data_IF_799820068467
#
_entry.id   IF_799820068467
#
_cell.length_a   1.000
_cell.length_b   1.000
_cell.length_c   1.000
_cell.angle_alpha   90.00
_cell.angle_beta   90.00
_cell.angle_gamma   90.00
#
_symmetry.space_group_name_H-M   'P 1'
#
loop_
_entity.id
_entity.type
_entity.pdbx_description
1 polymer ?
#
# COMPACT_ATOMS: atom_id res chain seq x y z
N UNK A 1 31.55 15.65 37.68
CA UNK A 1 30.73 14.90 36.69
C UNK A 1 32.19 13.91 36.82
N UNK A 2 31.70 12.46 36.76
CA UNK A 2 32.90 11.51 37.05
C UNK A 2 32.77 10.84 35.35
N UNK A 3 31.93 11.58 34.69
CA UNK A 3 31.54 10.72 33.00
C UNK A 3 33.19 11.19 32.30
N UNK A 4 33.56 12.33 32.49
CA UNK A 4 35.53 12.27 31.88
C UNK A 4 36.26 10.59 32.47
N UNK A 5 36.33 10.31 33.34
CA UNK A 5 36.95 9.49 34.03
C UNK A 5 36.48 8.50 33.67
N UNK A 6 35.59 7.93 33.67
CA UNK A 6 34.86 6.52 33.74
C UNK A 6 34.68 6.44 32.28
N UNK A 7 34.01 6.53 31.42
CA UNK A 7 33.95 6.78 30.50
C UNK A 7 34.54 6.05 29.37
N UNK A 8 35.53 6.57 29.52
CA UNK A 8 36.78 5.91 28.25
C UNK A 8 37.27 4.74 29.27
N UNK A 9 36.75 4.49 30.46
CA UNK A 9 37.42 2.98 30.99
C UNK A 9 36.28 2.23 30.98
N UNK A 10 35.61 1.88 30.75
CA UNK A 10 34.01 1.48 31.05
C UNK A 10 33.69 1.15 29.15
N UNK A 11 34.08 2.02 28.29
CA UNK A 11 33.48 1.61 26.72
C UNK A 11 34.39 0.48 26.20
N UNK A 12 35.59 0.20 26.48
CA UNK A 12 35.91 -1.10 26.05
C UNK A 12 35.27 -2.56 26.36
N UNK A 13 34.49 -2.44 27.72
CA UNK A 13 33.78 -3.66 27.94
C UNK A 13 32.49 -3.55 27.55
N UNK A 14 32.06 -2.55 27.47
CA UNK A 14 30.36 -1.97 26.30
C UNK A 14 31.10 -2.70 24.79
N UNK A 15 31.53 -1.89 24.19
CA UNK A 15 32.00 -2.04 23.13
C UNK A 15 31.92 -3.92 22.78
N UNK A 16 32.46 -4.45 23.80
CA UNK A 16 32.66 -6.08 24.03
C UNK A 16 31.26 -6.51 24.10
N UNK A 17 30.63 -5.97 25.21
CA UNK A 17 29.00 -6.61 25.20
C UNK A 17 28.31 -6.08 23.36
N UNK A 18 28.66 -4.98 22.88
CA UNK A 18 27.87 -4.91 22.00
C UNK A 18 27.97 -5.82 20.91
N UNK A 19 29.31 -6.40 20.93
CA UNK A 19 29.95 -7.72 19.71
C UNK A 19 29.84 -9.43 20.43
N UNK A 20 28.74 -9.11 21.86
CA UNK A 20 28.34 -10.65 21.88
C UNK A 20 27.25 -11.11 21.47
N UNK A 21 27.11 -12.37 21.58
CA UNK A 21 26.48 -13.25 21.00
C UNK A 21 24.54 -13.12 21.43
N UNK A 22 25.54 -12.93 22.67
CA UNK A 22 23.89 -12.95 23.38
C UNK A 22 23.09 -11.89 23.10
N UNK A 23 21.54 -11.73 22.87
CA UNK A 23 21.03 -10.77 22.21
C UNK A 23 20.46 -9.21 24.04
N UNK A 24 20.72 -10.20 25.22
CA UNK A 24 20.50 -9.47 26.26
C UNK A 24 21.79 -8.76 26.69
N UNK A 25 22.99 -9.08 26.47
CA UNK A 25 23.87 -8.41 26.61
C UNK A 25 24.27 -7.64 25.55
N UNK A 26 23.98 -7.85 24.55
CA UNK A 26 23.82 -6.47 23.44
C UNK A 26 22.89 -5.50 23.59
N UNK A 27 21.91 -5.70 24.63
CA UNK A 27 20.31 -4.64 24.50
C UNK A 27 21.23 -4.04 25.98
N UNK A 28 21.57 -4.65 26.93
CA UNK A 28 22.51 -4.07 28.14
C UNK A 28 23.18 -2.89 27.29
N UNK A 29 24.25 -3.30 26.99
CA UNK A 29 25.52 -3.01 26.50
C UNK A 29 25.22 -1.47 25.36
N UNK A 30 24.08 -1.75 24.22
CA UNK A 30 23.44 -0.60 23.97
C UNK A 30 22.15 0.42 25.27
N UNK A 31 21.67 -0.14 25.51
CA UNK A 31 20.96 1.09 26.59
C UNK A 31 22.11 1.90 27.33
N UNK A 32 23.02 0.93 27.78
CA UNK A 32 24.23 1.89 28.59
C UNK A 32 24.58 3.09 28.29
N UNK A 33 24.86 3.01 26.75
CA UNK A 33 25.14 4.05 25.91
C UNK A 33 24.35 5.26 25.82
N UNK A 34 23.01 4.68 25.78
CA UNK A 34 22.38 6.23 25.09
C UNK A 34 21.79 7.14 25.92
N UNK A 35 22.25 7.11 27.93
CA UNK A 35 22.21 8.68 28.71
C UNK A 35 23.38 9.08 28.47
N UNK A 36 24.75 8.39 27.42
CA UNK A 36 25.90 9.22 27.45
C UNK A 36 26.12 9.75 26.26
N UNK A 37 25.49 9.50 25.24
CA UNK A 37 25.82 9.47 23.45
C UNK A 37 26.70 10.96 23.94
N UNK A 38 25.81 11.96 24.09
CA UNK A 38 26.82 13.20 24.14
C UNK A 38 28.41 13.21 24.81
N UNK A 39 28.20 12.78 25.55
CA UNK A 39 29.75 12.78 26.55
C UNK A 39 30.86 11.67 25.63
N UNK A 40 30.09 10.85 24.80
CA UNK A 40 30.65 9.50 24.12
C UNK A 40 31.25 10.43 22.79
N UNK A 41 30.28 11.24 22.11
CA UNK A 41 30.47 11.67 21.43
C UNK A 41 32.03 12.86 21.42
N UNK A 42 31.52 13.73 22.29
CA UNK A 42 33.01 14.42 22.56
C UNK A 42 34.53 14.31 23.26
N UNK A 43 33.91 12.55 24.07
CA UNK A 43 35.48 12.13 24.49
C UNK A 43 36.16 11.19 24.01
N UNK A 44 35.17 10.73 22.88
CA UNK A 44 35.36 9.25 22.33
C UNK A 44 34.85 8.63 21.26
N UNK A 45 34.87 10.21 20.64
CA UNK A 45 34.70 10.35 18.86
C UNK A 45 35.37 9.66 17.69
N UNK A 46 36.45 8.68 18.11
CA UNK A 46 37.18 7.99 17.34
C UNK A 46 36.89 6.29 17.30
N UNK A 47 35.99 6.29 18.51
CA UNK A 47 35.29 5.05 18.72
C UNK A 47 33.55 4.77 17.41
N UNK A 48 33.09 6.37 18.04
CA UNK A 48 31.85 6.48 17.36
C UNK A 48 31.75 5.77 15.93
N UNK A 49 32.22 5.90 14.85
CA UNK A 49 32.20 4.87 13.64
C UNK A 49 32.33 3.41 13.68
N UNK A 50 33.03 3.44 14.89
CA UNK A 50 33.46 1.27 15.18
C UNK A 50 31.48 1.09 15.89
N UNK A 51 31.20 1.67 16.99
CA UNK A 51 30.33 1.65 17.67
C UNK A 51 28.99 1.40 16.57
N UNK A 52 28.85 2.33 15.57
CA UNK A 52 27.67 2.51 14.63
C UNK A 52 27.92 1.48 13.89
N UNK A 53 28.94 1.08 13.38
CA UNK A 53 29.27 -0.39 12.40
C UNK A 53 28.19 -1.36 13.41
N UNK A 54 28.95 -1.39 14.47
CA UNK A 54 28.77 -2.47 16.17
C UNK A 54 27.33 -2.86 15.18
N UNK A 55 26.42 -1.83 15.67
CA UNK A 55 25.65 -1.96 16.16
C UNK A 55 24.47 -2.00 14.85
N UNK A 56 24.96 -1.34 13.62
CA UNK A 56 24.44 -1.63 12.14
C UNK A 56 24.45 -3.76 12.03
N UNK A 57 25.92 -4.04 12.38
CA UNK A 57 26.00 -5.46 12.13
C UNK A 57 25.47 -6.29 12.77
N UNK A 58 24.81 -5.73 14.36
CA UNK A 58 24.23 -6.51 15.18
C UNK A 58 22.83 -6.69 14.93
N UNK A 59 22.60 -5.52 14.25
CA UNK A 59 20.69 -5.48 13.88
C UNK A 59 20.54 -6.30 12.46
N UNK A 60 21.14 -6.75 12.11
CA UNK A 60 21.66 -8.14 10.57
C UNK A 60 21.51 -9.31 11.27
N UNK A 61 21.89 -9.59 12.65
CA UNK A 61 21.98 -10.91 13.21
C UNK A 61 21.12 -10.97 14.28
N UNK A 62 19.85 -9.71 14.67
CA UNK A 62 18.74 -10.01 15.84
C UNK A 62 18.15 -11.29 15.36
N UNK A 63 17.97 -12.49 15.83
CA UNK A 63 16.19 -13.04 16.09
C UNK A 63 15.16 -11.82 16.10
N UNK A 64 14.02 -12.29 16.28
CA UNK A 64 13.02 -11.30 16.37
C UNK A 64 12.60 -11.37 17.53
N UNK A 65 13.24 -10.93 18.87
CA UNK A 65 13.04 -10.74 19.84
C UNK A 65 13.42 -9.70 20.65
N UNK A 66 12.64 -8.80 20.22
CA UNK A 66 12.12 -7.04 20.93
C UNK A 66 13.10 -5.84 21.40
N UNK A 67 13.96 -6.95 22.39
CA UNK A 67 14.41 -6.27 23.60
C UNK A 67 15.90 -4.92 23.39
N UNK A 68 16.71 -6.44 22.33
CA UNK A 68 17.93 -5.60 21.96
C UNK A 68 17.72 -5.07 20.58
N UNK A 69 16.57 -5.00 19.79
CA UNK A 69 16.09 -4.00 18.79
C UNK A 69 15.60 -2.92 19.73
N UNK A 70 15.36 -2.62 19.94
CA UNK A 70 14.87 -1.21 20.77
C UNK A 70 15.80 -0.48 21.42
N UNK A 71 16.71 -1.06 22.12
CA UNK A 71 17.86 -0.44 22.67
C UNK A 71 19.12 -0.08 21.79
N UNK A 72 19.03 -0.89 20.84
CA UNK A 72 20.04 -0.89 19.57
C UNK A 72 19.71 0.18 18.53
N UNK A 73 18.33 0.18 18.33
CA UNK A 73 17.77 1.68 17.16
C UNK A 73 17.90 2.81 18.24
N UNK A 74 17.66 3.12 19.59
CA UNK A 74 17.80 3.91 20.16
C UNK A 74 18.99 4.83 20.24
N UNK A 75 19.93 4.09 20.38
CA UNK A 75 21.60 4.10 20.47
C UNK A 75 21.74 4.81 19.19
N UNK A 76 21.27 4.17 18.06
CA UNK A 76 21.95 4.06 16.99
C UNK A 76 21.27 5.81 15.98
N UNK A 77 19.96 5.84 16.55
CA UNK A 77 19.42 7.18 16.33
C UNK A 77 20.19 8.16 17.17
N UNK A 78 20.28 8.30 18.20
CA UNK A 78 20.79 9.21 18.91
C UNK A 78 22.44 9.88 18.41
N UNK A 79 23.28 8.24 18.04
CA UNK A 79 24.26 8.45 17.47
C UNK A 79 24.27 9.17 16.31
N UNK A 80 23.40 8.60 15.36
CA UNK A 80 23.27 9.26 14.27
C UNK A 80 23.05 10.66 14.05
N UNK A 81 22.65 11.16 15.02
CA UNK A 81 21.80 13.13 15.24
C UNK A 81 23.83 13.71 15.21
N UNK A 82 24.92 12.87 15.26
CA UNK A 82 26.29 13.62 15.54
C UNK A 82 27.21 13.52 14.26
N UNK A 83 27.26 14.32 13.36
CA UNK A 83 27.88 14.16 12.03
C UNK A 83 29.31 13.70 12.05
N UNK A 84 30.18 12.72 11.69
CA UNK A 84 30.81 11.94 11.69
C UNK A 84 31.22 11.25 10.30
N UNK A 85 30.17 10.84 9.78
CA UNK A 85 30.22 10.10 8.79
C UNK A 85 28.99 10.62 7.79
N UNK A 86 29.08 10.65 6.35
CA UNK A 86 28.07 11.12 5.50
C UNK A 86 26.51 10.36 5.66
N UNK A 87 25.30 10.54 6.06
CA UNK A 87 23.98 10.31 6.07
C UNK A 87 23.69 9.36 4.57
N UNK A 88 24.15 9.90 3.58
CA UNK A 88 23.86 9.48 2.36
C UNK A 88 24.53 7.64 2.36
N UNK A 89 25.74 7.24 3.05
CA UNK A 89 25.61 6.09 3.07
C UNK A 89 25.03 5.29 4.44
N UNK A 90 24.72 6.35 5.38
CA UNK A 90 23.97 5.90 6.70
C UNK A 90 22.98 5.17 7.15
N UNK A 91 22.12 6.01 6.46
CA UNK A 91 20.77 6.05 6.33
C UNK A 91 19.77 4.99 5.48
N UNK A 92 20.46 4.75 4.44
CA UNK A 92 20.35 3.29 3.91
C UNK A 92 20.36 2.29 4.47
N UNK A 93 21.23 2.24 5.10
CA UNK A 93 21.04 1.12 6.30
C UNK A 93 19.81 0.56 7.08
N UNK A 94 19.01 1.66 7.00
CA UNK A 94 17.72 1.44 7.83
C UNK A 94 16.96 0.56 6.79
N UNK A 95 16.97 0.78 5.45
CA UNK A 95 15.88 0.17 4.85
C UNK A 95 15.60 -0.83 4.86
N UNK A 96 15.94 -2.53 5.18
CA UNK A 96 15.61 -3.81 5.75
C UNK A 96 14.97 -3.69 7.19
N UNK A 97 14.61 -2.48 7.86
CA UNK A 97 14.06 -2.54 9.10
C UNK A 97 12.87 -1.89 9.08
N UNK A 98 12.38 -1.53 7.94
CA UNK A 98 11.14 -0.97 7.29
C UNK A 98 10.56 -1.66 6.70
N UNK A 99 10.76 -2.58 6.49
CA UNK A 99 9.67 -4.42 5.90
C UNK A 99 9.87 -5.71 7.12
N UNK A 100 10.90 -5.20 8.16
CA UNK A 100 10.77 -6.06 9.45
C UNK A 100 9.59 -7.08 9.49
N UNK A 101 9.15 -8.23 9.81
CA UNK A 101 8.27 -8.71 10.46
C UNK A 101 7.60 -8.46 11.60
N UNK A 102 8.41 -7.80 12.36
CA UNK A 102 7.76 -7.22 14.09
C UNK A 102 7.44 -5.64 13.45
N UNK A 103 6.46 -5.82 14.38
CA UNK A 103 5.41 -4.03 14.35
C UNK A 103 6.71 -2.83 15.09
N UNK A 104 7.10 -3.29 16.38
CA UNK A 104 7.81 -2.73 16.87
C UNK A 104 9.49 -2.36 16.22
N UNK A 105 9.83 -3.24 15.66
CA UNK A 105 11.28 -2.65 14.61
C UNK A 105 10.77 -1.59 13.60
N UNK A 106 9.55 -1.85 12.64
CA UNK A 106 9.45 -0.91 11.96
C UNK A 106 9.21 0.45 12.26
N UNK A 107 8.32 0.50 13.09
CA UNK A 107 8.30 1.65 14.47
C UNK A 107 9.36 2.42 14.98
N UNK A 108 10.35 2.00 15.43
CA UNK A 108 11.54 2.51 15.67
C UNK A 108 12.43 2.52 14.52
N UNK A 109 12.08 1.94 13.41
CA UNK A 109 13.26 2.36 12.17
C UNK A 109 12.18 3.41 11.86
N UNK A 110 11.85 3.65 11.48
CA UNK A 110 10.43 4.93 11.11
C UNK A 110 10.66 6.40 12.18
N UNK A 111 10.59 5.86 13.54
CA UNK A 111 11.03 7.25 14.52
C UNK A 111 12.32 7.84 13.90
N UNK A 112 13.45 6.63 13.99
CA UNK A 112 15.09 7.42 13.54
C UNK A 112 15.01 7.95 12.44
N UNK A 113 14.19 7.73 11.14
CA UNK A 113 13.74 8.29 10.03
C UNK A 113 13.24 10.05 10.41
N UNK A 114 11.94 9.59 11.21
CA UNK A 114 11.37 11.07 11.68
C UNK A 114 12.48 11.73 12.43
N UNK A 115 13.34 10.98 13.44
CA UNK A 115 14.34 12.20 13.90
C UNK A 115 15.39 12.78 13.38
N UNK A 116 16.15 12.38 12.37
CA UNK A 116 16.91 12.76 11.20
C UNK A 116 16.17 13.60 10.31
N UNK A 117 15.16 13.46 10.17
CA UNK A 117 14.34 14.40 9.52
C UNK A 117 13.98 15.65 9.53
N UNK A 118 13.52 15.79 11.16
CA UNK A 118 13.33 16.81 11.97
C UNK A 118 14.10 17.81 12.79
N UNK A 119 15.63 17.11 12.92
CA UNK A 119 16.36 17.62 13.87
C UNK A 119 17.79 18.78 12.53
N UNK A 120 17.27 18.27 11.80
CA UNK A 120 18.55 18.75 10.43
C UNK A 120 18.30 20.63 9.99
N UNK A 121 18.29 21.03 11.27
CA UNK A 121 17.99 22.53 10.68
C UNK A 121 18.27 23.58 9.33
N UNK A 122 19.26 22.93 9.05
CA UNK A 122 19.94 23.87 7.52
C UNK A 122 20.12 23.51 6.32
N UNK A 123 20.69 21.99 6.54
CA UNK A 123 20.89 21.34 5.27
C UNK A 123 21.02 19.79 4.80
N UNK A 124 19.22 19.84 4.45
CA UNK A 124 19.22 18.19 4.75
C UNK A 124 19.49 17.83 3.11
N UNK A 125 19.60 18.56 2.58
CA UNK A 125 19.96 18.54 0.75
C UNK A 125 21.20 17.91 0.27
N UNK A 126 22.11 18.07 0.87
CA UNK A 126 23.88 17.58 0.54
C UNK A 126 23.47 15.99 0.92
N UNK A 127 23.07 15.41 1.74
CA UNK A 127 22.26 13.84 1.73
C UNK A 127 21.65 13.47 1.32
N UNK A 128 20.31 13.77 1.74
CA UNK A 128 19.24 13.22 1.78
C UNK A 128 18.95 13.44 -0.41
N UNK A 129 19.49 14.28 -0.99
CA UNK A 129 19.01 14.62 -1.91
C UNK A 129 19.41 13.17 -2.76
N UNK A 130 20.74 12.56 -2.53
CA UNK A 130 20.88 11.41 -3.21
C UNK A 130 20.14 9.79 -3.24
N UNK A 131 19.60 10.14 -2.30
CA UNK A 131 18.79 8.96 -1.37
C UNK A 131 17.20 9.05 -1.34
N UNK A 132 16.87 10.29 -1.85
CA UNK A 132 15.46 10.36 -1.81
C UNK A 132 14.56 9.89 -2.50
N UNK A 133 15.02 9.41 -3.75
CA UNK A 133 13.85 8.69 -4.42
C UNK A 133 13.63 7.40 -3.85
N UNK A 134 14.86 6.79 -3.26
CA UNK A 134 14.76 5.09 -2.86
C UNK A 134 14.22 5.57 -1.37
N UNK A 135 14.15 6.56 -0.50
CA UNK A 135 13.65 6.70 0.61
C UNK A 135 11.94 6.90 0.38
N UNK A 136 11.88 8.16 -0.93
CA UNK A 136 10.49 8.00 -0.91
C UNK A 136 9.82 6.80 -1.37
N UNK A 137 10.74 5.95 -2.42
CA UNK A 137 10.32 4.43 -2.78
C UNK A 137 10.21 3.22 -1.34
N UNK A 138 10.38 3.62 -0.72
CA UNK A 138 10.64 2.76 0.54
C UNK A 138 9.26 2.90 1.76
N UNK A 139 9.43 4.55 1.69
CA UNK A 139 7.91 5.05 2.33
C UNK A 139 6.80 4.47 1.69
N UNK A 140 6.95 4.68 0.43
CA UNK A 140 5.67 4.23 0.27
C UNK A 140 5.06 3.25 0.11
N UNK A 141 6.18 2.18 -0.43
CA UNK A 141 5.82 0.45 -0.12
C UNK A 141 5.57 -0.36 1.33
N UNK A 142 6.45 0.39 2.25
CA UNK A 142 5.65 -0.05 3.43
C UNK A 142 4.35 0.67 4.19
N UNK A 143 4.18 1.71 3.58
CA UNK A 143 2.78 2.30 3.52
C UNK A 143 1.60 1.57 2.91
N UNK A 144 1.61 0.88 1.76
CA UNK A 144 0.99 -0.15 1.16
C UNK A 144 0.79 -1.21 2.11
N UNK A 145 1.51 -2.16 2.39
CA UNK A 145 1.99 -2.85 3.07
C UNK A 145 2.08 -3.08 4.53
N UNK A 146 1.29 -2.18 5.20
CA UNK A 146 1.20 -1.96 6.29
C UNK A 146 -0.10 -2.45 7.41
N UNK A 147 -0.52 -3.39 8.10
CA UNK A 147 -1.63 -3.32 8.68
C UNK A 147 -1.58 -2.33 10.03
N UNK A 148 -0.79 -2.35 10.83
CA UNK A 148 -0.89 -1.66 11.90
C UNK A 148 -1.11 0.55 11.54
N UNK A 149 -2.36 0.79 11.84
CA UNK A 149 -2.75 1.88 12.54
C UNK A 149 -1.58 3.01 13.01
N UNK A 150 -0.62 3.01 13.91
CA UNK A 150 -0.13 3.33 14.70
C UNK A 150 1.16 4.27 13.47
N UNK A 151 1.33 2.96 12.83
CA UNK A 151 2.44 2.57 12.11
C UNK A 151 2.20 3.52 10.72
N UNK A 152 1.10 3.50 10.29
CA UNK A 152 0.68 3.97 8.97
C UNK A 152 0.31 5.22 9.58
N UNK A 153 0.69 6.47 10.55
CA UNK A 153 0.30 7.11 10.94
C UNK A 153 1.54 7.85 11.26
N UNK A 154 2.63 7.13 11.76
CA UNK A 154 4.14 7.58 11.87
C UNK A 154 4.39 7.28 10.37
N UNK A 155 4.44 6.70 9.36
CA UNK A 155 4.44 6.87 7.90
C UNK A 155 4.10 7.76 7.40
N UNK A 156 2.81 8.56 7.40
CA UNK A 156 2.33 9.92 6.88
C UNK A 156 3.68 10.95 7.69
N UNK A 157 3.86 10.84 9.16
CA UNK A 157 4.43 11.99 9.63
C UNK A 157 5.58 11.91 8.84
N UNK A 158 6.66 11.20 8.77
CA UNK A 158 7.77 10.39 8.01
C UNK A 158 8.02 11.22 6.30
N UNK A 159 6.65 10.92 6.07
CA UNK A 159 6.44 11.92 4.47
C UNK A 159 6.12 13.42 4.32
N UNK A 160 5.49 13.84 5.14
CA UNK A 160 5.47 14.78 5.39
C UNK A 160 6.83 15.49 5.82
N UNK A 161 7.21 15.04 7.00
CA UNK A 161 8.68 15.82 6.77
C UNK A 161 10.07 15.97 5.58
N UNK A 162 9.61 14.52 5.20
CA UNK A 162 10.67 14.32 3.97
C UNK A 162 10.49 15.54 2.87
N UNK A 163 8.85 15.78 2.63
CA UNK A 163 8.60 16.31 1.63
C UNK A 163 8.88 17.74 2.18
N UNK A 164 8.81 18.40 3.23
CA UNK A 164 9.28 19.49 3.72
C UNK A 164 10.19 20.44 3.59
N UNK A 165 11.32 18.84 4.14
CA UNK A 165 12.92 18.86 4.02
C UNK A 165 13.65 19.25 2.76
N UNK A 166 13.17 18.66 2.10
CA UNK A 166 13.71 18.23 0.28
C UNK A 166 13.28 19.92 -0.68
N UNK A 167 13.86 20.25 -1.23
CA UNK A 167 13.38 20.91 -2.54
C UNK A 167 12.17 20.55 -3.58
N UNK A 168 11.38 20.87 -3.80
CA UNK A 168 10.41 20.48 -4.25
C UNK A 168 11.05 20.06 -5.69
N UNK A 169 11.48 20.84 -6.46
CA UNK A 169 12.41 20.21 -7.67
C UNK A 169 12.95 18.87 -7.41
N UNK A 170 13.75 18.65 -6.65
CA UNK A 170 14.07 17.17 -6.50
C UNK A 170 13.42 16.06 -6.09
N UNK A 171 12.44 16.49 -5.36
CA UNK A 171 11.36 15.73 -4.99
C UNK A 171 10.51 15.42 -6.01
N UNK A 172 9.95 16.25 -6.62
CA UNK A 172 9.43 15.68 -8.33
C UNK A 172 10.20 14.77 -9.50
N UNK A 173 11.85 15.46 -9.46
CA UNK A 173 12.43 14.96 -10.62
C UNK A 173 12.32 13.59 -9.63
N UNK A 174 12.72 13.34 -8.16
CA UNK A 174 12.77 11.81 -7.80
C UNK A 174 11.25 11.16 -7.98
N UNK A 175 10.41 11.57 -7.89
CA UNK A 175 9.23 10.82 -7.61
C UNK A 175 8.12 10.76 -8.82
N UNK A 176 8.21 11.55 -9.89
CA UNK A 176 7.56 11.74 -11.04
C UNK A 176 7.60 10.51 -11.61
N UNK A 177 8.72 9.84 -12.20
CA UNK A 177 9.04 8.42 -13.33
C UNK A 177 8.47 7.24 -12.15
N UNK A 178 7.97 7.24 -11.14
CA UNK A 178 7.79 6.16 -10.01
C UNK A 178 5.93 6.25 -9.88
N UNK A 179 5.55 7.67 -10.02
CA UNK A 179 3.89 8.08 -9.51
C UNK A 179 3.09 6.67 -10.63
N UNK A 180 3.41 6.49 -11.50
CA UNK A 180 2.67 5.24 -12.62
C UNK A 180 2.81 4.24 -11.69
N UNK A 181 4.12 3.66 -11.41
CA UNK A 181 4.10 2.54 -10.41
C UNK A 181 3.24 2.66 -9.01
N UNK A 182 3.62 3.38 -8.44
CA UNK A 182 2.99 3.59 -7.05
C UNK A 182 1.61 3.12 -7.03
N UNK A 183 0.89 4.40 -8.08
CA UNK A 183 -0.64 3.72 -8.89
C UNK A 183 -0.89 2.51 -8.65
N UNK A 184 0.21 1.84 -9.97
CA UNK A 184 -0.23 0.22 -10.27
C UNK A 184 0.18 -0.56 -8.95
N UNK A 185 0.80 -0.37 -7.91
CA UNK A 185 1.02 -0.87 -6.19
C UNK A 185 -0.59 -0.55 -5.59
N UNK A 186 -0.85 0.31 -5.54
CA UNK A 186 -2.05 0.60 -5.28
C UNK A 186 -3.81 -0.16 -5.71
N UNK A 187 -3.41 -0.45 -7.03
CA UNK A 187 -4.61 -1.01 -7.99
C UNK A 187 -4.28 -2.61 -7.89
N UNK A 188 -3.22 -3.38 -7.04
CA UNK A 188 -3.31 -4.60 -6.82
C UNK A 188 -4.35 -5.11 -6.07
N UNK A 189 -4.62 -6.63 -6.69
CA UNK A 189 -6.19 -6.94 -5.99
C UNK A 189 -5.23 -7.37 -4.63
N UNK A 190 -6.18 -7.84 -3.38
CA UNK A 190 -6.05 -7.75 -2.14
C UNK A 190 -5.42 -9.36 -2.24
N UNK A 191 -5.83 -10.40 -2.80
CA UNK A 191 -6.42 -11.72 -2.71
C UNK A 191 -4.94 -12.08 -3.45
N UNK A 192 -4.32 -11.00 -4.07
CA UNK A 192 -3.37 -12.01 -5.06
C UNK A 192 -2.17 -11.33 -4.58
N UNK A 193 -0.54 -12.19 -4.10
CA UNK A 193 0.45 -11.76 -4.04
C UNK A 193 0.91 -10.73 -5.18
N UNK A 194 1.52 -9.50 -4.67
CA UNK A 194 1.90 -8.60 -5.09
C UNK A 194 3.67 -8.99 -5.36
N UNK A 195 3.57 -8.72 -6.87
CA UNK A 195 4.75 -8.95 -7.72
C UNK A 195 5.96 -8.45 -7.77
N UNK A 196 7.15 -9.22 -6.85
CA UNK A 196 8.09 -8.59 -6.01
C UNK A 196 8.76 -7.57 -7.22
N UNK A 197 8.94 -7.59 -8.16
CA UNK A 197 9.53 -7.11 -8.91
C UNK A 197 9.15 -5.23 -8.96
N UNK A 198 8.29 -5.19 -8.75
CA UNK A 198 7.23 -3.92 -8.32
C UNK A 198 7.73 -3.44 -7.33
N UNK A 199 8.38 -4.04 -6.36
CA UNK A 199 9.24 -3.71 -5.09
C UNK A 199 10.56 -3.28 -5.07
N UNK A 200 10.60 -2.85 -4.63
CA UNK A 200 12.44 -2.47 -4.53
C UNK A 200 12.98 -3.21 -3.44
N UNK A 201 13.67 -4.10 -4.27
CA UNK A 201 14.60 -5.02 -3.17
C UNK A 201 15.57 -4.35 -2.20
N UNK A 202 15.69 -4.46 -0.88
CA UNK A 202 16.51 -4.15 -0.06
C UNK A 202 17.70 -5.47 -0.28
N UNK A 203 18.75 -5.25 -1.03
CA UNK A 203 20.10 -6.25 -0.35
C UNK A 203 20.68 -6.52 0.93
N UNK A 204 19.85 -6.85 1.51
CA UNK A 204 20.68 -7.14 3.19
C UNK A 204 21.76 -8.02 2.76
N UNK A 205 22.93 -7.36 2.81
CA UNK A 205 24.55 -7.99 2.61
C UNK A 205 24.38 -9.30 4.08
N UNK A 206 24.27 -10.50 3.11
CA UNK A 206 24.53 -11.44 4.30
C UNK A 206 26.01 -11.99 4.00
N UNK A 207 26.68 -11.72 4.80
CA UNK A 207 28.23 -12.08 4.67
C UNK A 207 28.35 -13.89 4.51
N UNK A 208 28.47 -14.27 2.91
CA UNK A 208 28.68 -15.38 2.69
C UNK A 208 30.39 -15.58 3.53
N UNK A 209 30.13 -16.65 4.44
CA UNK A 209 30.95 -16.67 5.43
C UNK A 209 32.16 -17.40 4.45
N UNK A 210 33.48 -17.08 4.00
CA UNK A 210 34.40 -17.67 3.38
C UNK A 210 35.24 -18.16 4.18
N UNK A 211 35.57 -19.91 4.48
CA UNK A 211 36.21 -20.39 4.88
C UNK A 211 36.12 -21.45 6.26
N UNK A 212 35.58 -22.70 5.85
CA UNK A 212 36.39 -23.37 6.22
C UNK A 212 35.51 -24.60 7.50
N UNK A 213 34.73 -25.86 6.75
CA UNK A 213 34.68 -26.96 7.58
C UNK A 213 33.35 -27.01 7.93
N UNK A 214 32.91 -28.84 7.09
CA UNK A 214 31.74 -29.12 7.19
C UNK A 214 31.43 -28.89 8.36
N UNK A 215 29.35 -28.71 8.53
CA UNK A 215 28.44 -29.07 8.94
C UNK A 215 27.76 -29.12 8.26
N UNK A 216 26.98 -30.38 7.88
CA UNK A 216 25.64 -30.45 6.89
C UNK A 216 24.75 -29.78 7.82
N UNK A 217 24.07 -28.32 7.89
CA UNK A 217 22.85 -27.42 8.26
C UNK A 217 22.09 -27.75 6.83
N UNK A 218 21.06 -28.15 7.09
CA UNK A 218 20.44 -28.57 6.21
C UNK A 218 19.80 -27.44 5.50
N UNK A 219 19.56 -27.86 4.20
CA UNK A 219 19.35 -26.37 2.98
C UNK A 219 18.00 -25.55 3.64
N UNK A 220 18.33 -24.25 4.09
CA UNK A 220 17.13 -23.48 4.66
C UNK A 220 17.10 -23.01 3.05
N UNK A 221 15.87 -23.64 2.27
CA UNK A 221 14.59 -22.82 1.72
C UNK A 221 14.44 -21.78 1.89
N UNK A 222 15.10 -20.74 1.12
CA UNK A 222 14.98 -19.06 1.79
C UNK A 222 12.89 -19.15 1.16
N UNK A 223 12.31 -19.01 2.12
CA UNK A 223 11.38 -18.47 2.42
C UNK A 223 10.77 -17.50 1.09
N UNK A 224 10.19 -17.57 0.54
CA UNK A 224 10.00 -16.12 -0.16
C UNK A 224 8.86 -15.60 -0.01
N UNK A 225 8.93 -14.70 0.82
CA UNK A 225 7.99 -13.98 1.61
C UNK A 225 7.00 -13.68 0.85
N UNK A 226 5.86 -14.04 0.62
CA UNK A 226 5.03 -13.07 -0.31
C UNK A 226 4.12 -12.05 0.33
N UNK A 227 4.03 -11.10 -0.55
CA UNK A 227 3.78 -9.51 -0.45
C UNK A 227 2.33 -9.11 -0.20
N UNK A 228 1.37 -8.54 0.41
CA UNK A 228 0.01 -8.47 -0.24
C UNK A 228 -0.22 -6.69 0.69
N UNK A 229 -0.82 -5.85 0.20
CA UNK A 229 -1.68 -4.74 0.08
C UNK A 229 -1.69 -5.11 1.96
N UNK A 230 -1.98 -4.01 2.50
CA UNK A 230 -2.00 -4.68 4.05
C UNK A 230 -1.16 -5.73 4.51
N UNK A 231 -0.21 -6.18 4.01
CA UNK A 231 0.60 -6.81 5.16
C UNK A 231 0.16 -8.78 5.02
N UNK A 232 0.94 -9.21 5.43
CA UNK A 232 0.99 -10.80 4.72
C UNK A 232 -0.20 -10.91 6.15
N UNK A 233 0.11 -10.72 7.24
CA UNK A 233 -0.79 -10.63 8.71
C UNK A 233 -1.65 -10.69 7.98
N UNK A 234 -2.55 -9.86 7.59
CA UNK A 234 -4.08 -9.50 7.55
C UNK A 234 -4.45 -10.56 6.49
N UNK A 235 -3.53 -11.84 5.67
CA UNK A 235 -4.69 -12.55 4.57
C UNK A 235 -5.24 -13.34 5.49
N UNK A 236 -4.68 -13.75 6.77
CA UNK A 236 -5.40 -14.95 7.68
C UNK A 236 -6.80 -14.49 8.42
N UNK A 237 -6.92 -12.74 8.20
CA UNK A 237 -8.12 -12.27 9.08
C UNK A 237 -9.38 -12.70 8.14
N UNK A 238 -10.56 -11.91 9.17
CA UNK A 238 -11.81 -12.69 8.32
C UNK A 238 -12.09 -11.51 6.93
N UNK A 239 -12.90 -11.90 6.58
CA UNK A 239 -13.33 -11.18 4.93
C UNK A 239 -13.74 -9.62 5.29
N UNK A 240 -14.42 -9.30 6.45
CA UNK A 240 -14.38 -7.52 6.77
C UNK A 240 -13.43 -6.68 7.16
N UNK A 241 -12.67 -8.10 8.04
CA UNK A 241 -11.24 -7.22 8.78
C UNK A 241 -10.41 -6.99 7.82
N UNK A 242 -10.38 -7.86 6.59
CA UNK A 242 -9.29 -7.51 5.67
C UNK A 242 -9.64 -6.48 4.57
N UNK A 243 -10.80 -6.59 4.51
CA UNK A 243 -11.40 -5.30 3.32
C UNK A 243 -11.16 -4.31 4.07
N UNK A 244 -10.98 -3.74 5.49
CA UNK A 244 -10.89 -2.72 6.14
C UNK A 244 -9.62 -2.51 5.75
N UNK A 245 -8.79 -3.09 6.45
CA UNK A 245 -7.10 -3.09 6.29
C UNK A 245 -6.76 -2.34 5.13
N UNK A 246 -7.25 -3.54 3.87
CA UNK A 246 -6.78 -3.16 2.52
C UNK A 246 -7.27 -1.71 2.10
N UNK A 247 -8.52 -1.47 2.46
CA UNK A 247 -8.74 -0.14 2.13
C UNK A 247 -8.05 1.27 2.73
N UNK A 248 -8.18 0.81 4.44
CA UNK A 248 -6.95 1.41 4.93
C UNK A 248 -5.86 2.13 4.17
N UNK A 249 -4.95 0.68 3.90
CA UNK A 249 -3.96 0.68 3.24
C UNK A 249 -4.01 1.89 1.99
N UNK A 250 -5.00 1.40 1.25
CA UNK A 250 -4.82 2.12 0.17
C UNK A 250 -5.31 3.36 0.18
N UNK A 251 -6.18 4.41 1.13
CA UNK A 251 -6.57 5.77 1.59
C UNK A 251 -5.19 6.19 2.07
N UNK A 252 -4.01 5.64 2.93
CA UNK A 252 -2.84 5.87 3.27
C UNK A 252 -2.13 6.08 2.60
N UNK A 253 -2.05 5.14 1.71
CA UNK A 253 -0.77 5.62 -0.15
C UNK A 253 -1.54 6.37 -0.65
N UNK A 254 -3.08 7.13 -0.93
CA UNK A 254 -3.28 7.94 -1.64
C UNK A 254 -3.17 9.44 -0.66
N UNK A 255 -2.78 9.44 0.66
CA UNK A 255 -2.39 10.67 1.50
C UNK A 255 -0.90 10.64 1.03
N UNK A 256 -0.42 9.90 0.70
CA UNK A 256 0.94 10.38 0.61
C UNK A 256 1.12 10.55 -0.64
N UNK A 257 0.39 10.18 -1.97
CA UNK A 257 0.10 10.62 -3.44
C UNK A 257 -0.06 12.44 -3.82
N UNK A 258 -1.67 12.40 -2.28
CA UNK A 258 -2.33 13.49 -2.96
C UNK A 258 -1.13 14.47 -2.57
N UNK A 259 -0.68 14.48 -1.46
CA UNK A 259 0.47 15.87 -0.97
C UNK A 259 1.81 15.97 -2.13
N UNK A 260 2.38 14.14 -2.21
CA UNK A 260 3.31 14.68 -3.89
C UNK A 260 2.51 15.30 -4.87
N UNK A 261 1.14 15.05 -5.33
CA UNK A 261 0.18 15.52 -6.43
C UNK A 261 0.89 17.44 -5.98
N UNK A 262 0.50 17.88 -4.71
CA UNK A 262 0.80 19.13 -3.98
C UNK A 262 2.33 19.43 -4.78
N UNK A 263 2.83 19.17 -4.97
CA UNK A 263 4.48 19.57 -5.11
C UNK A 263 4.31 19.53 -6.39
N UNK A 264 3.76 17.99 -7.17
CA UNK A 264 3.87 18.13 -8.92
C UNK A 264 3.55 19.58 -9.59
N UNK A 265 1.88 19.98 -8.38
CA UNK A 265 1.36 21.32 -9.14
C UNK A 265 1.90 22.41 -8.66
N UNK A 266 2.95 22.47 -7.93
CA UNK A 266 3.56 23.46 -7.91
C UNK A 266 3.72 24.85 -8.82
N UNK A 267 3.41 26.01 -9.14
CA UNK A 267 3.73 26.86 -9.64
C UNK A 267 4.93 27.10 -9.97
N UNK A 268 5.79 27.18 -9.46
CA UNK A 268 7.34 27.44 -9.39
C UNK A 268 7.72 26.47 -10.34
N UNK A 269 7.49 24.96 -10.61
CA UNK A 269 7.60 23.72 -10.85
C UNK A 269 6.96 23.75 -12.94
N UNK A 270 6.33 24.72 -12.55
CA UNK A 270 4.96 24.29 -13.61
C UNK A 270 4.98 25.97 -14.91
N UNK A 271 5.68 26.57 -14.06
CA UNK A 271 6.13 27.70 -14.61
C UNK A 271 7.72 27.48 -15.84
N UNK A 272 8.66 26.71 -15.74
CA UNK A 272 9.37 26.59 -16.47
C UNK A 272 9.21 26.31 -17.66
N UNK A 273 9.80 26.76 -18.69
CA UNK A 273 9.66 26.58 -20.33
C UNK A 273 10.29 25.02 -20.76
N UNK A 274 9.54 24.23 -20.22
CA UNK A 274 9.04 22.84 -20.70
C UNK A 274 8.17 22.55 -21.51
N UNK A 275 8.75 21.79 -22.47
CA UNK A 275 7.49 21.07 -23.51
C UNK A 275 6.25 20.41 -23.05
N UNK A 276 6.55 19.82 -21.87
CA UNK A 276 5.42 18.95 -21.45
C UNK A 276 5.44 19.52 -19.51
N UNK A 277 4.70 19.60 -19.30
CA UNK A 277 4.22 20.36 -17.58
C UNK A 277 3.83 19.18 -16.90
N UNK A 278 4.59 18.95 -15.94
CA UNK A 278 4.34 18.05 -14.85
C UNK A 278 3.28 18.17 -14.34
N UNK A 279 2.28 18.85 -14.32
CA UNK A 279 1.23 19.21 -13.62
C UNK A 279 -0.01 18.45 -14.92
N UNK A 280 0.51 18.40 -16.39
CA UNK A 280 0.14 18.04 -17.40
C UNK A 280 0.18 16.64 -17.66
N UNK A 281 1.18 16.20 -17.50
CA UNK A 281 1.40 14.44 -17.04
C UNK A 281 0.71 13.93 -16.17
N UNK A 282 0.45 14.85 -14.85
CA UNK A 282 -0.27 14.25 -13.96
C UNK A 282 -1.87 14.05 -13.88
N UNK A 283 -2.34 15.10 -15.53
CA UNK A 283 -3.42 14.71 -15.53
C UNK A 283 -3.75 14.21 -16.31
N UNK A 284 -2.61 13.73 -17.41
CA UNK A 284 -3.19 12.81 -18.41
C UNK A 284 -2.90 11.59 -17.76
N UNK A 285 -2.03 10.77 -16.74
CA UNK A 285 -1.97 9.80 -16.04
C UNK A 285 -3.36 9.58 -15.01
N UNK A 286 -3.93 10.45 -14.55
CA UNK A 286 -4.83 10.02 -13.66
C UNK A 286 -6.14 9.94 -14.60
N UNK A 287 -6.23 10.76 -15.78
CA UNK A 287 -7.37 10.42 -16.61
C UNK A 287 -7.28 9.29 -17.90
N UNK A 288 -6.22 8.58 -17.76
CA UNK A 288 -5.89 6.93 -18.13
C UNK A 288 -6.81 6.02 -17.35
N UNK A 289 -6.36 6.16 -15.66
CA UNK A 289 -6.98 5.37 -14.98
C UNK A 289 -8.82 5.88 -14.50
N UNK A 290 -8.86 6.74 -14.61
CA UNK A 290 -10.51 6.74 -14.66
C UNK A 290 -11.40 6.68 -15.72
N UNK A 291 -10.58 6.79 -16.89
CA UNK A 291 -11.36 6.24 -17.79
C UNK A 291 -11.10 4.30 -18.64
N UNK A 292 -10.55 3.88 -17.44
CA UNK A 292 -10.63 2.47 -17.44
C UNK A 292 -11.05 1.81 -17.34
N UNK A 293 -11.80 0.47 -17.37
CA UNK A 293 -12.91 -0.73 -17.00
C UNK A 293 -12.63 -0.96 -15.34
N UNK A 294 -11.42 -0.84 -14.74
CA UNK A 294 -11.07 -1.78 -13.73
C UNK A 294 -11.55 -0.90 -12.34
N UNK A 295 -12.48 -1.20 -12.15
CA UNK A 295 -13.14 -0.73 -10.92
C UNK A 295 -11.56 -0.21 -9.67
N UNK A 296 -10.76 -0.89 -9.55
CA UNK A 296 -9.48 -0.57 -8.90
C UNK A 296 -8.91 0.42 -9.63
N UNK A 297 -8.65 0.55 -10.20
CA UNK A 297 -7.64 2.19 -10.81
C UNK A 297 -8.75 3.12 -10.60
N UNK A 298 -10.16 3.24 -10.99
CA UNK A 298 -10.85 4.07 -10.63
C UNK A 298 -11.04 4.03 -9.00
N UNK A 299 -11.69 3.73 -8.07
CA UNK A 299 -11.21 3.87 -6.89
C UNK A 299 -9.51 4.22 -6.35
N UNK A 300 -8.58 4.23 -6.69
CA UNK A 300 -7.24 4.56 -6.25
C UNK A 300 -6.83 5.57 -6.84
N UNK A 301 -7.19 6.43 -8.18
CA UNK A 301 -7.16 7.35 -8.97
C UNK A 301 -8.22 8.48 -8.04
N UNK A 302 -9.44 7.79 -7.41
CA UNK A 302 -10.13 8.78 -6.82
C UNK A 302 -10.00 9.27 -5.84
N UNK A 303 -9.44 8.35 -5.28
CA UNK A 303 -8.59 8.27 -3.83
C UNK A 303 -7.80 9.52 -3.41
N UNK A 304 -6.80 9.63 -4.48
CA UNK A 304 -5.21 10.43 -5.14
C UNK A 304 -5.87 11.58 -4.96
N UNK A 305 -7.11 11.83 -6.22
CA UNK A 305 -7.55 13.16 -6.62
C UNK A 305 -7.94 13.85 -5.21
N UNK A 306 -8.90 12.95 -4.20
CA UNK A 306 -9.70 13.04 -3.45
C UNK A 306 -8.62 13.61 -2.29
N UNK A 307 -7.90 13.06 -2.05
CA UNK A 307 -6.89 13.76 -0.78
C UNK A 307 -5.55 14.93 -1.46
N UNK A 308 -5.61 14.93 -2.93
CA UNK A 308 -4.83 15.95 -3.53
C UNK A 308 -5.81 17.08 -3.42
N UNK A 309 -6.82 16.98 -3.31
CA UNK A 309 -7.77 18.41 -4.02
C UNK A 309 -7.97 19.01 -2.47
N UNK A 310 -8.61 18.02 -1.02
CA UNK A 310 -8.54 18.46 0.05
C UNK A 310 -7.44 19.41 0.56
N UNK A 311 -5.99 19.36 0.06
CA UNK A 311 -4.91 20.24 0.46
C UNK A 311 -4.21 21.23 -1.03
N UNK A 312 -5.12 20.80 -1.82
CA UNK A 312 -4.45 21.81 -2.79
C UNK A 312 -5.89 22.86 -3.33
N UNK A 313 -5.56 23.81 -3.63
CA UNK A 313 -7.24 24.44 -4.11
C UNK A 313 -6.66 24.86 -5.77
N UNK A 314 -5.39 25.50 -5.71
CA UNK A 314 -5.17 26.67 -7.08
C UNK A 314 -4.19 25.93 -8.38
N UNK A 315 -4.29 24.78 -8.22
CA UNK A 315 -3.92 24.21 -9.73
C UNK A 315 -5.04 23.87 -10.43
N UNK A 316 -5.55 24.77 -11.22
CA UNK A 316 -6.85 24.71 -12.27
C UNK A 316 -6.44 23.75 -13.35
N UNK A 317 -5.13 23.16 -13.73
CA UNK A 317 -4.92 22.94 -15.07
C UNK A 317 -5.54 21.09 -14.86
N UNK A 318 -4.93 20.53 -13.81
CA UNK A 318 -5.27 19.08 -13.39
C UNK A 318 -6.65 19.30 -12.49
N UNK A 319 -7.24 19.73 -12.25
CA UNK A 319 -8.67 20.07 -11.70
C UNK A 319 -9.79 19.73 -12.94
N UNK A 320 -9.48 21.16 -13.80
CA UNK A 320 -10.29 21.06 -14.89
C UNK A 320 -10.31 20.40 -16.04
N UNK A 321 -8.71 18.96 -15.90
CA UNK A 321 -8.84 17.95 -16.58
C UNK A 321 -9.49 16.83 -16.42
N UNK A 322 -9.92 16.62 -14.48
CA UNK A 322 -10.43 15.32 -14.02
C UNK A 322 -11.32 15.51 -14.26
N UNK A 323 -12.00 16.29 -13.31
CA UNK A 323 -13.41 16.74 -12.93
C UNK A 323 -14.65 16.33 -13.73
N UNK A 324 -14.77 16.76 -15.16
CA UNK A 324 -15.40 16.27 -15.72
C UNK A 324 -16.02 14.83 -16.22
N UNK A 325 -14.37 14.32 -16.26
CA UNK A 325 -14.41 12.51 -16.32
C UNK A 325 -15.12 12.29 -14.54
N UNK A 326 -14.97 12.47 -13.46
CA UNK A 326 -15.26 12.13 -12.50
C UNK A 326 -16.72 12.03 -12.31
N UNK A 327 -17.27 13.16 -12.87
CA UNK A 327 -18.78 13.34 -12.93
C UNK A 327 -19.61 12.50 -14.05
N UNK A 328 -18.90 12.12 -15.00
CA UNK A 328 -19.18 11.21 -15.86
C UNK A 328 -18.96 9.34 -15.28
N UNK A 329 -17.81 9.27 -14.41
CA UNK A 329 -17.97 8.49 -13.78
C UNK A 329 -19.21 7.87 -12.74
N UNK A 330 -19.32 9.18 -11.95
CA UNK A 330 -20.86 8.96 -10.89
C UNK A 330 -22.03 8.76 -11.80
N UNK A 331 -21.94 8.70 -12.96
CA UNK A 331 -23.60 8.13 -14.12
C UNK A 331 -23.25 6.89 -14.90
N UNK A 332 -21.88 6.35 -14.57
CA UNK A 332 -21.86 5.04 -15.57
C UNK A 332 -22.29 3.78 -14.50
N UNK A 333 -22.78 3.21 -15.39
CA UNK A 333 -23.10 1.41 -14.51
C UNK A 333 -22.14 0.19 -15.54
N UNK A 334 -20.96 0.00 -15.25
CA UNK A 334 -20.23 -0.55 -15.92
C UNK A 334 -19.82 -2.31 -15.23
N UNK A 335 -19.61 -2.70 -16.14
CA UNK A 335 -19.20 -4.67 -15.99
C UNK A 335 -17.68 -4.34 -15.47
N UNK A 336 -17.46 -4.23 -14.24
CA UNK A 336 -15.88 -4.20 -14.20
C UNK A 336 -14.86 -5.19 -14.64
N UNK A 337 -13.65 -5.08 -14.90
CA UNK A 337 -12.86 -6.10 -15.27
C UNK A 337 -12.61 -7.28 -13.62
N UNK A 338 -12.63 -6.81 -12.60
CA UNK A 338 -12.43 -6.66 -11.17
C UNK A 338 -13.68 -8.69 -10.72
N UNK A 339 -14.83 -8.73 -12.13
CA UNK A 339 -15.76 -9.36 -12.10
C UNK A 339 -16.21 -10.02 -13.47
N UNK A 340 -14.97 -10.41 -13.97
CA UNK A 340 -15.15 -10.96 -15.33
C UNK A 340 -14.74 -12.86 -14.84
N UNK A 341 -14.64 -12.67 -14.10
CA UNK A 341 -14.35 -14.18 -13.44
C UNK A 341 -15.66 -14.72 -13.11
N UNK A 342 -16.67 -14.05 -12.19
CA UNK A 342 -17.53 -14.54 -11.29
C UNK A 342 -18.48 -14.31 -12.78
N UNK A 343 -18.47 -13.90 -13.42
CA UNK A 343 -19.70 -12.79 -14.43
C UNK A 343 -19.56 -14.21 -15.18
N UNK A 344 -18.10 -14.58 -15.97
CA UNK A 344 -17.86 -15.43 -16.89
C UNK A 344 -18.44 -17.25 -16.16
N UNK A 345 -18.44 -17.30 -15.44
CA UNK A 345 -18.73 -18.49 -13.96
C UNK A 345 -20.49 -18.44 -14.07
N UNK A 346 -21.13 -16.95 -14.21
CA UNK A 346 -22.76 -16.58 -14.32
C UNK A 346 -23.14 -17.28 -15.26
N UNK A 347 -22.35 -16.85 -16.63
CA UNK A 347 -22.72 -16.86 -18.03
C UNK A 347 -22.71 -18.45 -18.18
N UNK A 348 -22.32 -18.96 -17.50
CA UNK A 348 -21.82 -20.69 -18.14
C UNK A 348 -23.08 -21.72 -17.36
N UNK A 349 -23.00 -21.43 -16.33
CA UNK A 349 -23.86 -21.80 -15.30
C UNK A 349 -25.58 -21.26 -15.62
N UNK A 350 -25.95 -20.64 -16.14
CA UNK A 350 -26.99 -19.98 -16.64
C UNK A 350 -27.90 -20.75 -18.23
N UNK A 351 -25.96 -20.94 -18.98
CA UNK A 351 -26.45 -21.55 -20.09
C UNK A 351 -26.49 -23.34 -19.91
N UNK A 352 -25.88 -23.77 -18.86
CA UNK A 352 -26.21 -25.08 -18.01
C UNK A 352 -27.71 -25.55 -18.12
N UNK A 353 -28.33 -24.46 -17.44
CA UNK A 353 -29.49 -24.02 -16.89
C UNK A 353 -30.39 -24.58 -18.03
N UNK A 354 -30.54 -23.76 -18.94
CA UNK A 354 -31.22 -23.32 -20.31
C UNK A 354 -30.84 -24.85 -20.78
N UNK A 355 -30.20 -25.64 -21.27
CA UNK A 355 -29.63 -26.98 -21.40
C UNK A 355 -30.40 -28.00 -21.08
N UNK A 356 -30.65 -27.69 -19.42
CA UNK A 356 -31.35 -28.83 -18.65
C UNK A 356 -32.86 -28.69 -18.52
N UNK A 357 -33.39 -27.32 -19.05
CA UNK A 357 -34.70 -27.24 -18.93
C UNK A 357 -35.16 -27.95 -20.62
N UNK A 358 -34.22 -27.82 -21.53
CA UNK A 358 -34.19 -27.80 -22.84
C UNK A 358 -34.31 -29.50 -23.02
N UNK A 359 -33.55 -30.35 -22.29
CA UNK A 359 -33.42 -31.84 -22.25
C UNK A 359 -34.44 -32.41 -21.50
N UNK A 360 -35.17 -31.78 -20.55
CA UNK A 360 -36.63 -31.54 -19.70
C UNK A 360 -37.54 -31.40 -20.61
N UNK A 361 -37.67 -31.18 -21.95
CA UNK A 361 -38.70 -30.72 -23.09
C UNK A 361 -39.40 -29.33 -22.72
N UNK A 362 -38.66 -28.75 -21.68
CA UNK A 362 -39.54 -27.04 -21.41
C UNK A 362 -38.43 -26.08 -22.58
N UNK A 363 -39.24 -25.39 -23.40
CA UNK A 363 -38.84 -24.65 -23.99
C UNK A 363 -38.81 -23.20 -23.52
N UNK A 364 -37.88 -22.77 -23.32
CA UNK A 364 -38.05 -20.95 -23.07
C UNK A 364 -37.17 -20.24 -23.72
N UNK A 365 -37.32 -20.71 -25.27
CA UNK A 365 -36.53 -19.61 -26.59
C UNK A 365 -37.27 -18.43 -26.41
N UNK A 366 -38.61 -19.05 -26.29
CA UNK A 366 -39.53 -17.67 -26.79
C UNK A 366 -39.38 -16.44 -25.49
N UNK A 367 -38.84 -16.78 -24.47
CA UNK A 367 -38.45 -16.01 -23.23
C UNK A 367 -37.01 -15.14 -23.05
N UNK A 368 -35.84 -15.93 -23.37
CA UNK A 368 -34.79 -15.97 -23.25
C UNK A 368 -33.85 -15.74 -25.03
N UNK A 369 -33.57 -14.46 -25.68
CA UNK A 369 -32.96 -14.50 -26.76
C UNK A 369 -31.66 -13.72 -26.35
N UNK A 370 -30.66 -14.07 -25.76
CA UNK A 370 -29.96 -13.38 -25.45
C UNK A 370 -28.72 -14.01 -25.37
N UNK A 371 -27.35 -13.91 -26.07
CA UNK A 371 -26.09 -14.63 -25.78
C UNK A 371 -24.99 -14.43 -24.84
N UNK A 372 -25.52 -13.22 -24.56
CA UNK A 372 -24.81 -13.31 -22.90
C UNK A 372 -25.54 -12.21 -22.30
N UNK A 373 -25.54 -12.79 -21.12
CA UNK A 373 -27.13 -12.57 -19.94
C UNK A 373 -26.15 -11.26 -18.96
N UNK A 374 -27.07 -10.21 -18.81
CA UNK A 374 -26.92 -9.00 -17.93
C UNK A 374 -26.96 -9.88 -16.17
N UNK A 375 -26.77 -8.95 -15.25
CA UNK A 375 -27.06 -9.55 -14.27
C UNK A 375 -28.48 -9.76 -13.85
N UNK A 376 -28.81 -8.92 -14.31
CA UNK A 376 -31.01 -8.99 -14.14
C UNK A 376 -31.10 -10.00 -14.76
N UNK A 377 -31.25 -10.39 -16.44
CA UNK A 377 -31.42 -11.16 -16.96
C UNK A 377 -30.99 -12.70 -16.47
N UNK A 378 -29.77 -12.77 -15.97
CA UNK A 378 -29.40 -13.89 -15.09
C UNK A 378 -30.30 -13.83 -14.11
N UNK A 379 -30.83 -12.98 -13.37
CA UNK A 379 -31.66 -13.08 -11.92
C UNK A 379 -32.96 -13.49 -12.60
N UNK A 380 -33.48 -12.88 -13.55
CA UNK A 380 -34.76 -13.28 -14.19
C UNK A 380 -34.71 -14.74 -14.16
N UNK A 381 -34.12 -14.97 -15.29
CA UNK A 381 -33.58 -16.52 -15.72
C UNK A 381 -34.31 -17.24 -14.36
N UNK A 382 -33.58 -17.19 -13.09
CA UNK A 382 -33.41 -18.38 -12.32
C UNK A 382 -34.31 -18.03 -11.21
N UNK A 383 -35.62 -16.44 -11.55
CA UNK A 383 -36.93 -16.59 -10.70
C UNK A 383 -38.04 -16.74 -11.51
N UNK A 384 -38.44 -15.79 -12.48
CA UNK A 384 -39.57 -15.20 -12.80
C UNK A 384 -39.63 -16.63 -13.97
N UNK A 385 -38.58 -16.62 -15.03
CA UNK A 385 -38.71 -17.30 -16.35
C UNK A 385 -38.57 -19.26 -16.09
N UNK A 386 -37.94 -19.12 -15.30
CA UNK A 386 -37.81 -20.39 -14.48
C UNK A 386 -38.78 -21.14 -13.72
N UNK A 387 -39.62 -20.56 -12.71
CA UNK A 387 -41.37 -20.26 -12.13
C UNK A 387 -42.06 -20.86 -12.86
N UNK A 388 -42.19 -19.59 -14.23
CA UNK A 388 -43.82 -19.55 -15.33
C UNK A 388 -43.14 -21.02 -16.33
N UNK A 389 -41.93 -21.41 -16.66
CA UNK A 389 -41.30 -22.20 -17.34
C UNK A 389 -41.39 -23.75 -16.86
N UNK A 390 -41.59 -23.90 -15.38
CA UNK A 390 -41.89 -25.26 -14.43
C UNK A 390 -42.91 -25.54 -14.07
N UNK A 391 -44.04 -24.04 -14.20
CA UNK A 391 -45.30 -23.93 -13.15
C UNK A 391 -45.78 -25.55 -13.63
N UNK A 392 -46.25 -26.36 -14.57
CA UNK A 392 -46.74 -27.86 -15.07
C UNK A 392 -46.07 -28.71 -14.44
N UNK A 393 -45.31 -28.48 -14.27
CA UNK A 393 -44.32 -29.86 -13.31
C UNK A 393 -44.76 -29.94 -11.88
N UNK A 394 -45.03 -30.96 -11.29
CA UNK A 394 -45.75 -31.48 -10.02
C UNK A 394 -44.08 -31.30 -8.94
N UNK A 395 -44.25 -30.49 -8.10
CA UNK A 395 -42.84 -30.19 -7.28
C UNK A 395 -42.26 -31.47 -6.61
N UNK A 396 -43.13 -32.24 -6.47
CA UNK A 396 -42.42 -33.60 -5.94
C UNK A 396 -41.94 -34.40 -6.84
N UNK A 397 -41.91 -34.15 -7.97
CA UNK A 397 -41.51 -34.88 -9.26
C UNK A 397 -39.81 -35.02 -9.29
N UNK A 398 -39.17 -36.09 -9.33
CA UNK A 398 -37.97 -35.85 -9.59
C UNK A 398 -37.00 -35.40 -10.54
N UNK A 399 -37.55 -34.72 -11.66
CA UNK A 399 -37.44 -33.85 -12.78
C UNK A 399 -37.50 -32.39 -12.17
N UNK A 400 -38.69 -32.33 -11.72
CA UNK A 400 -39.05 -30.63 -11.15
C UNK A 400 -37.34 -30.48 -9.96
N UNK A 401 -37.55 -31.39 -8.88
CA UNK A 401 -36.25 -31.24 -7.85
C UNK A 401 -34.74 -30.80 -8.33
N UNK A 402 -34.42 -32.04 -9.45
CA UNK A 402 -33.12 -31.66 -10.26
C UNK A 402 -32.98 -30.60 -10.68
N UNK A 403 -34.17 -30.09 -11.28
CA UNK A 403 -33.87 -28.85 -11.97
C UNK A 403 -33.57 -27.75 -11.26
N UNK A 404 -34.59 -27.74 -10.13
CA UNK A 404 -34.57 -26.77 -8.77
C UNK A 404 -33.59 -26.56 -8.27
N UNK A 405 -32.66 -28.09 -7.56
CA UNK A 405 -31.47 -28.10 -7.14
C UNK A 405 -30.50 -27.38 -8.59
N UNK A 406 -30.59 -27.46 -9.44
CA UNK A 406 -29.85 -26.58 -10.22
C UNK A 406 -30.01 -25.32 -10.32
N UNK A 407 -31.20 -25.03 -10.41
CA UNK A 407 -31.70 -23.52 -10.47
C UNK A 407 -31.17 -22.86 -9.36
N UNK A 408 -31.10 -23.47 -7.74
CA UNK A 408 -30.68 -22.93 -6.81
C UNK A 408 -29.14 -22.45 -7.00
N UNK A 409 -28.44 -23.72 -7.50
CA UNK A 409 -26.89 -23.41 -7.86
C UNK A 409 -26.63 -22.56 -8.47
N UNK A 410 -27.24 -21.86 -9.83
CA UNK A 410 -26.91 -20.90 -10.54
C UNK A 410 -27.45 -19.45 -9.88
N UNK A 411 -28.35 -19.32 -9.21
CA UNK A 411 -28.91 -18.55 -8.25
C UNK A 411 -28.42 -17.79 -7.19
N UNK A 412 -27.41 -19.03 -6.09
CA UNK A 412 -25.93 -18.46 -5.74
C UNK A 412 -25.05 -17.65 -6.23
N UNK A 413 -24.41 -18.40 -7.28
CA UNK A 413 -23.68 -17.60 -8.12
C UNK A 413 -24.43 -16.50 -9.04
N UNK A 414 -25.42 -16.34 -8.92
CA UNK A 414 -26.09 -14.66 -9.61
C UNK A 414 -25.92 -13.51 -8.66
N UNK A 415 -26.31 -14.04 -7.47
CA UNK A 415 -26.31 -13.32 -6.26
C UNK A 415 -24.75 -12.92 -5.84
N UNK A 416 -23.82 -14.29 -5.69
CA UNK A 416 -22.55 -13.47 -5.42
C UNK A 416 -22.00 -12.88 -6.57
N UNK A 417 -22.14 -12.82 -8.00
CA UNK A 417 -21.72 -11.89 -8.90
C UNK A 417 -22.32 -10.46 -9.09
N UNK A 418 -23.76 -10.79 -8.73
CA UNK A 418 -24.37 -9.26 -8.13
C UNK A 418 -24.04 -8.80 -7.00
N UNK A 419 -23.92 -9.06 -5.81
CA UNK A 419 -22.88 -8.32 -4.96
C UNK A 419 -21.71 -7.90 -4.88
N UNK A 420 -21.11 -8.81 -5.68
CA UNK A 420 -19.23 -8.18 -5.82
C UNK A 420 -19.57 -7.27 -6.79
N UNK A 421 -20.34 -6.71 -8.08
CA UNK A 421 -20.71 -5.97 -8.52
C UNK A 421 -20.88 -4.93 -8.25
N UNK A 422 -21.99 -4.82 -7.59
CA UNK A 422 -22.70 -3.66 -6.48
C UNK A 422 -21.44 -2.96 -5.22
N UNK A 423 -20.66 -4.21 -4.91
CA UNK A 423 -19.76 -3.19 -3.83
C UNK A 423 -18.76 -2.43 -4.92
N UNK A 424 -18.44 -3.29 -5.71
CA UNK A 424 -17.45 -2.18 -6.32
C UNK A 424 -17.87 -1.09 -7.27
N UNK A 425 -19.24 -1.22 -7.38
CA UNK A 425 -19.88 0.35 -8.55
C UNK A 425 -20.07 1.57 -7.10
N UNK A 426 -20.73 0.76 -6.04
CA UNK A 426 -20.94 1.31 -4.79
C UNK A 426 -19.21 2.28 -4.55
N UNK A 427 -18.68 1.54 -4.33
CA UNK A 427 -17.06 2.29 -4.05
C UNK A 427 -16.46 3.31 -5.12
N UNK A 428 -16.73 2.80 -6.45
CA UNK A 428 -16.40 3.89 -7.44
C UNK A 428 -16.99 5.16 -7.26
N UNK A 429 -18.11 4.93 -7.55
CA UNK A 429 -19.21 6.34 -6.83
C UNK A 429 -18.76 7.18 -5.38
N UNK A 430 -18.91 6.05 -4.38
CA UNK A 430 -18.40 6.72 -3.27
C UNK A 430 -16.97 7.52 -3.29
N UNK A 431 -15.80 6.97 -3.86
CA UNK A 431 -14.77 7.87 -3.42
C UNK A 431 -14.88 8.99 -5.09
N UNK A 432 -15.40 8.70 -5.98
CA UNK A 432 -15.30 9.64 -7.30
C UNK A 432 -16.70 10.71 -6.47
N UNK A 433 -17.49 10.87 -5.74
CA UNK A 433 -18.12 11.54 -5.38
C UNK A 433 -17.49 12.29 -4.18
N UNK A 434 -16.72 11.90 -3.33
CA UNK A 434 -15.39 12.79 -2.23
C UNK A 434 -14.59 13.43 -3.54
N UNK A 435 -14.24 12.96 -4.24
CA UNK A 435 -13.27 13.53 -5.10
C UNK A 435 -13.80 14.84 -5.62
N UNK A 436 -15.25 14.71 -5.95
CA UNK A 436 -15.59 15.69 -6.81
C UNK A 436 -16.28 16.68 -5.68
N UNK A 437 -16.46 15.98 -4.37
CA UNK A 437 -16.86 17.50 -3.32
C UNK A 437 -15.44 18.04 -2.67
N UNK A 438 -14.41 17.33 -2.74
CA UNK A 438 -12.93 18.08 -2.38
C UNK A 438 -12.25 18.97 -3.67
N UNK A 439 -12.76 18.76 -4.61
CA UNK A 439 -12.63 19.96 -5.56
C UNK A 439 -13.08 20.90 -5.56
N UNK A 440 -14.54 21.15 -5.00
CA UNK A 440 -15.20 22.35 -4.64
C UNK A 440 -16.12 22.71 -5.96
N UNK A 441 -15.66 21.85 -6.79
CA UNK A 441 -16.37 22.15 -8.48
C UNK A 441 -17.59 21.41 -8.53
N UNK A 442 -18.55 21.84 -7.62
CA UNK A 442 -19.98 20.69 -7.72
C UNK A 442 -20.54 20.77 -9.17
N UNK A 443 -21.29 19.89 -9.45
CA UNK A 443 -22.55 20.07 -11.15
C UNK A 443 -23.24 20.86 -10.20
N UNK A 444 -24.77 21.42 -11.19
CA UNK A 444 -25.66 21.99 -11.41
C UNK A 444 -26.36 20.64 -10.40
N UNK A 445 -26.62 19.41 -10.68
CA UNK A 445 -27.34 18.75 -10.31
C UNK A 445 -27.05 17.84 -9.60
N UNK A 446 -27.04 18.05 -7.74
CA UNK A 446 -26.38 17.62 -6.82
C UNK A 446 -26.66 15.88 -6.51
N UNK A 447 -27.73 15.40 -7.16
CA UNK A 447 -28.23 13.76 -6.70
C UNK A 447 -27.04 12.64 -7.15
N UNK A 448 -26.58 12.94 -8.15
CA UNK A 448 -25.45 12.22 -8.77
C UNK A 448 -23.91 11.93 -7.44
N UNK A 449 -23.92 13.13 -7.02
CA UNK A 449 -22.82 13.67 -5.79
C UNK A 449 -23.36 12.79 -4.25
N UNK A 450 -24.60 13.24 -4.27
CA UNK A 450 -24.78 13.13 -2.67
C UNK A 450 -25.44 11.26 -2.18
N UNK A 451 -25.88 10.98 -3.49
CA UNK A 451 -26.41 9.57 -3.26
C UNK A 451 -25.56 8.56 -3.33
N UNK A 452 -24.30 8.46 -3.54
CA UNK A 452 -23.24 7.49 -2.92
C UNK A 452 -23.03 7.95 -1.49
N UNK A 453 -22.65 9.07 -1.53
CA UNK A 453 -21.81 9.24 -0.23
C UNK A 453 -23.53 9.21 0.88
N UNK A 454 -24.25 8.65 1.10
CA UNK A 454 -25.59 8.59 1.75
C UNK A 454 -25.36 7.01 1.77
N UNK A 455 -25.38 6.19 0.78
CA UNK A 455 -25.43 5.05 0.63
C UNK A 455 -24.11 4.23 1.05
N UNK A 456 -23.32 4.86 1.46
CA UNK A 456 -21.44 4.25 1.55
C UNK A 456 -21.91 3.49 3.18
#
# INVERSE_FOLDING_TARGET
DLINSLLPKALPAIVEGLQDLDDDVRAVAAASLVPVVDSLVKLQFKQVPFIMSTLWDALLELDDLTASTNSIMTLLSSLLMYPQQSLTILVPRVWPFLRHTISSVRKAALETLCTLLSTQDQNCSGWLTPILQDMMRHIFQICILESNQEIIDLIHKVWQELLNKASVQYVVAAACPWMGAWLCLMMQPSHIPIDLHMLLEVKAKSKEKGGGKLRQCQSQTKEITQEYIAGSDSVNEDSSTRDYVVIRARVAAAKLLGSLCCCICEPSINNLAQEIKPAESLAQLLLFHLNSKSALQRISVALVISEWAAMQKECRTVALAVQPRLLAVLSEHLYYDEIAIPFTRMQNECKQLISSLAESQIDIRSKVNCSVFTINQANDLVTTVFSESTSALPVNSKQFQQLDAKRQQVQMTVMETSQEWQVLQQRVHTFGACAVVNLQQLPEQLNPVIKPLMEA
#
